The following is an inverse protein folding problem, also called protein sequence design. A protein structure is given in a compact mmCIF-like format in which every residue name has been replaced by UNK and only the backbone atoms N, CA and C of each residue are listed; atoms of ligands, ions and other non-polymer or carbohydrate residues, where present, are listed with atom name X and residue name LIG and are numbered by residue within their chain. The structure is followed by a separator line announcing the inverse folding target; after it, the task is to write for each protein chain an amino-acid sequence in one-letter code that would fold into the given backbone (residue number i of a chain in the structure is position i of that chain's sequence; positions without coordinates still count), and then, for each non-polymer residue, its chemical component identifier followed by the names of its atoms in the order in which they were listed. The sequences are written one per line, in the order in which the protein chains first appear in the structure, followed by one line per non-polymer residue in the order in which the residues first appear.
data_IF_236212517111
#
_entry.id   IF_236212517111
#
_cell.length_a   1.000
_cell.length_b   1.000
_cell.length_c   1.000
_cell.angle_alpha   90.00
_cell.angle_beta   90.00
_cell.angle_gamma   90.00
#
_symmetry.space_group_name_H-M   'P 1'
#
loop_
_entity.id
_entity.type
_entity.pdbx_description
1 polymer ?
#
# COMPACT_ATOMS: atom_id res chain seq x y z
N UNK A 1 -13.01 6.60 11.21
CA UNK A 1 -13.74 5.21 10.28
C UNK A 1 -12.74 4.33 9.67
N UNK A 2 -13.25 2.91 9.96
CA UNK A 2 -12.10 2.43 9.14
C UNK A 2 -11.93 2.24 7.55
N UNK A 3 -10.90 1.85 6.98
CA UNK A 3 -11.13 1.76 6.11
C UNK A 3 -9.66 0.44 5.40
N UNK A 4 -9.76 -0.24 4.24
CA UNK A 4 -8.92 -1.05 3.59
C UNK A 4 -8.50 -0.84 2.51
N UNK A 5 -7.18 -0.25 2.48
CA UNK A 5 -6.81 0.11 1.15
C UNK A 5 -5.75 -0.48 0.22
N UNK A 6 -5.77 -1.35 -0.85
CA UNK A 6 -5.17 -2.01 -1.79
C UNK A 6 -4.29 -1.25 -2.53
N UNK A 7 -3.02 -1.58 -2.75
CA UNK A 7 -1.79 -0.65 -3.37
C UNK A 7 -0.64 -1.33 -4.66
N UNK A 8 -0.97 -1.11 -5.50
CA UNK A 8 0.24 -1.48 -6.13
C UNK A 8 1.13 -0.66 -6.82
N UNK A 9 2.24 -0.69 -6.64
CA UNK A 9 3.52 0.06 -7.19
C UNK A 9 3.99 -0.43 -8.33
N UNK A 10 3.93 0.23 -9.54
CA UNK A 10 4.61 -0.21 -10.94
C UNK A 10 5.44 0.89 -11.36
N UNK A 11 6.69 0.52 -11.10
CA UNK A 11 8.00 1.47 -11.66
C UNK A 11 8.14 1.03 -13.18
N UNK A 12 8.10 1.81 -14.22
CA UNK A 12 8.86 1.20 -15.48
C UNK A 12 10.26 1.25 -15.92
N UNK A 13 11.07 0.89 -15.23
CA UNK A 13 12.00 0.82 -15.43
C UNK A 13 12.87 -0.77 -14.86
N UNK A 14 13.98 -1.35 -15.31
CA UNK A 14 14.26 -2.00 -15.09
C UNK A 14 14.95 -2.73 -13.97
N UNK A 15 15.34 -1.69 -12.93
CA UNK A 15 15.59 -1.78 -11.41
C UNK A 15 14.64 -1.55 -11.06
N UNK A 16 13.05 -2.11 -11.41
CA UNK A 16 11.84 -1.66 -10.25
C UNK A 16 12.21 -2.28 -8.51
N UNK A 17 12.41 -3.25 -8.39
CA UNK A 17 12.16 -3.80 -7.37
C UNK A 17 12.81 -3.19 -6.23
N UNK A 18 13.74 -2.74 -5.93
CA UNK A 18 14.03 -1.81 -4.63
C UNK A 18 13.41 -0.24 -4.46
N UNK A 19 12.71 -0.05 -5.15
CA UNK A 19 11.19 0.91 -5.43
C UNK A 19 10.22 0.15 -4.49
N UNK A 20 10.02 -0.95 -5.19
CA UNK A 20 8.72 -1.42 -4.29
C UNK A 20 8.92 -2.05 -2.84
N UNK A 21 10.38 -2.89 -3.19
CA UNK A 21 10.41 -3.15 -1.82
C UNK A 21 10.59 -2.05 -0.36
N UNK A 22 11.50 -0.73 -0.51
CA UNK A 22 11.29 0.40 0.21
C UNK A 22 9.85 0.51 0.56
N UNK A 23 9.17 0.53 -0.73
CA UNK A 23 7.58 1.00 -0.30
C UNK A 23 7.00 0.03 0.33
N UNK A 24 7.28 -1.07 0.13
CA UNK A 24 6.53 -2.18 0.94
C UNK A 24 6.93 -1.97 2.57
N UNK A 25 8.22 -2.08 2.98
CA UNK A 25 8.96 -2.06 4.07
C UNK A 25 8.71 -0.34 4.91
N UNK A 26 8.03 0.50 4.25
CA UNK A 26 7.93 1.48 4.91
C UNK A 26 6.63 1.02 5.28
N UNK A 27 5.89 0.83 4.60
CA UNK A 27 4.07 0.55 4.91
C UNK A 27 4.27 -0.24 6.16
N UNK A 28 4.95 -1.78 6.43
CA UNK A 28 5.47 -2.53 7.37
C UNK A 28 5.72 -1.50 8.83
N UNK A 29 6.42 -1.14 8.04
CA UNK A 29 7.04 0.32 10.05
C UNK A 29 6.01 1.32 10.11
N UNK A 30 4.59 1.30 9.98
CA UNK A 30 3.34 2.14 10.29
C UNK A 30 2.92 1.53 11.10
N UNK A 31 3.32 0.43 11.92
CA UNK A 31 2.04 -0.25 13.28
C UNK A 31 0.72 -0.26 12.75
N UNK A 32 0.56 -0.26 11.97
CA UNK A 32 -0.89 -0.77 11.06
C UNK A 32 -0.84 -2.03 10.52
N UNK A 33 -2.25 -2.76 10.90
CA UNK A 33 -2.08 -4.25 9.75
C UNK A 33 -1.58 -4.01 8.43
N UNK A 34 -0.51 -4.84 7.82
CA UNK A 34 -0.89 -4.83 6.60
C UNK A 34 -0.63 -6.34 6.45
N UNK A 35 -1.08 -6.33 5.07
CA UNK A 35 -1.14 -7.83 4.24
C UNK A 35 -0.60 -7.58 3.25
N UNK A 36 0.06 -9.06 2.29
CA UNK A 36 0.82 -8.53 1.30
C UNK A 36 0.19 -10.51 0.32
N UNK A 37 0.36 -10.44 -0.68
CA UNK A 37 0.18 -11.37 -1.87
C UNK A 37 0.72 -11.26 -2.81
N UNK A 38 1.14 -11.71 -3.85
CA UNK A 38 1.78 -11.72 -4.74
C UNK A 38 1.38 -10.64 -6.34
N UNK A 39 0.36 -9.67 -6.10
CA UNK A 39 -0.23 -8.63 -6.59
C UNK A 39 -0.02 -7.58 -6.13
N UNK A 40 -0.38 -7.55 -4.74
CA UNK A 40 -0.76 -6.35 -3.73
C UNK A 40 0.03 -6.32 -2.56
N UNK A 41 -0.23 -4.85 -2.03
CA UNK A 41 0.00 -5.22 -0.62
C UNK A 41 -1.46 -4.11 0.38
N UNK A 42 -1.81 -4.29 0.99
CA UNK A 42 -3.06 -3.78 1.54
C UNK A 42 -3.12 -3.18 2.99
N UNK A 43 -3.31 -1.97 3.56
CA UNK A 43 -3.29 -1.54 4.55
C UNK A 43 -4.55 -1.65 5.06
N UNK A 44 -4.92 -1.91 6.49
CA UNK A 44 -5.91 -1.32 6.82
C UNK A 44 -6.25 -0.89 8.61
N UNK A 45 -7.28 0.27 9.06
CA UNK A 45 -6.84 1.28 10.02
C UNK A 45 -7.89 2.28 10.08
N UNK A 46 -7.71 3.36 10.88
CA UNK A 46 -8.22 4.24 10.82
C UNK A 46 -8.36 5.23 9.37
N UNK A 47 -9.45 6.01 9.17
CA UNK A 47 -9.04 6.35 8.06
C UNK A 47 -8.31 7.56 7.56
N UNK A 48 -7.67 8.28 8.77
CA UNK A 48 -7.33 9.75 8.65
C UNK A 48 -5.94 8.96 9.02
N UNK A 49 -5.34 8.09 9.77
CA UNK A 49 -3.53 7.42 9.75
C UNK A 49 -3.52 6.80 8.94
N UNK A 50 -4.31 6.24 8.03
CA UNK A 50 -4.23 5.35 6.65
C UNK A 50 -3.72 6.42 5.42
N UNK A 51 -4.64 7.59 5.32
CA UNK A 51 -4.20 8.70 4.32
C UNK A 51 -3.13 9.42 5.10
N UNK A 52 -2.50 9.27 5.90
CA UNK A 52 -1.82 10.31 6.82
C UNK A 52 -0.09 9.30 6.52
N UNK A 53 -0.90 8.56 6.85
CA UNK A 53 0.57 7.15 6.15
C UNK A 53 0.96 7.12 4.56
N UNK A 54 -0.45 7.12 3.55
CA UNK A 54 -0.13 7.00 2.59
C UNK A 54 -0.08 8.29 1.64
N UNK A 55 -0.18 9.43 2.21
CA UNK A 55 0.01 10.69 1.63
C UNK A 55 2.05 10.58 1.61
N UNK A 56 2.19 10.67 2.94
CA UNK A 56 3.62 10.40 2.92
C UNK A 56 4.60 9.52 2.19
N UNK A 57 4.60 8.19 2.21
CA UNK A 57 5.00 7.26 2.03
C UNK A 57 4.45 7.22 0.20
N UNK A 58 3.62 7.46 -0.22
CA UNK A 58 3.37 7.47 -2.09
C UNK A 58 4.25 8.40 -1.89
N UNK A 59 4.30 9.44 -1.83
CA UNK A 59 4.95 10.67 -2.09
C UNK A 59 6.74 9.90 -2.37
N UNK A 60 7.00 9.99 -1.09
CA UNK A 60 8.27 9.39 -1.62
C UNK A 60 8.61 7.99 -2.63
N UNK A 61 7.87 7.14 -2.16
CA UNK A 61 7.30 6.29 -3.84
C UNK A 61 7.74 6.56 -5.17
N UNK A 62 7.00 7.42 -5.20
CA UNK A 62 7.04 8.29 -6.61
C UNK A 62 7.80 9.00 -7.02
N UNK A 63 8.90 9.67 -5.79
CA UNK A 63 10.11 10.57 -5.85
C UNK A 63 11.16 9.83 -6.46
N UNK A 64 11.53 8.34 -5.92
CA UNK A 64 12.06 7.47 -5.82
C UNK A 64 12.54 6.72 -7.64
N UNK A 65 11.26 7.03 -8.21
CA UNK A 65 11.21 6.77 -9.70
C UNK A 65 11.19 7.61 -11.06
N UNK A 66 11.56 7.50 -11.88
CA UNK A 66 11.35 8.00 -12.89
C UNK A 66 9.95 8.51 -13.47
N UNK A 67 9.43 6.84 -13.94
CA UNK A 67 8.34 6.70 -14.45
C UNK A 67 7.79 5.49 -13.62
N UNK A 68 6.47 5.17 -13.27
CA UNK A 68 5.87 4.83 -12.25
C UNK A 68 4.09 4.92 -12.54
N UNK A 69 3.38 4.00 -12.03
CA UNK A 69 1.83 4.20 -11.84
C UNK A 69 1.84 3.58 -10.48
N UNK A 70 0.68 4.32 -9.85
CA UNK A 70 0.67 3.69 -8.28
C UNK A 70 -0.79 3.68 -8.35
N UNK A 71 -1.53 2.24 -8.34
CA UNK A 71 -2.86 1.85 -8.16
C UNK A 71 -3.19 1.63 -6.60
N UNK A 72 -4.22 2.22 -6.89
CA UNK A 72 -5.00 2.86 -5.54
C UNK A 72 -6.46 2.08 -5.52
N UNK A 73 -7.17 0.90 -4.54
CA UNK A 73 -8.15 0.98 -3.73
C UNK A 73 -8.87 0.90 -2.84
N UNK A 74 -9.86 1.72 -2.44
CA UNK A 74 -9.80 2.08 -1.00
C UNK A 74 -11.43 1.68 -0.71
N UNK A 75 -11.82 0.76 0.31
CA UNK A 75 -13.32 0.18 0.56
C UNK A 75 -13.41 0.57 1.89
N UNK A 76 -14.63 1.43 1.92
CA UNK A 76 -14.97 1.38 3.54
C UNK A 76 -15.65 0.45 4.02
N UNK A 77 -14.69 -0.08 5.07
CA UNK A 77 -14.61 -0.88 5.84
C UNK A 77 -13.25 -1.44 6.14
N UNK A 78 -13.03 -2.14 7.56
CA UNK A 78 -11.83 -3.47 7.49
C UNK A 78 -12.60 -4.28 7.16
N UNK A 79 -11.62 -5.07 6.26
CA UNK A 79 -11.21 -6.13 5.91
C UNK A 79 -10.63 -7.23 5.73
N UNK A 80 -9.45 -6.61 7.24
CA UNK A 80 -8.43 -7.67 7.38
C UNK A 80 -8.40 -9.12 7.66
N UNK A 81 -9.51 -9.87 7.84
CA UNK A 81 -10.09 -10.83 8.62
C UNK A 81 -11.08 -11.57 7.61
N UNK A 82 -10.95 -11.05 5.92
CA UNK A 82 -11.64 -11.86 5.29
C UNK A 82 -11.35 -13.16 4.87
N UNK A 83 -12.19 -13.94 5.05
CA UNK A 83 -11.70 -15.56 4.79
C UNK A 83 -13.25 -15.90 3.54
N UNK A 84 -13.04 -16.58 2.69
CA UNK A 84 -13.48 -17.36 1.87
C UNK A 84 -14.87 -18.05 2.32
N UNK A 85 -15.79 -18.12 2.25
CA UNK A 85 -16.96 -18.80 2.46
C UNK A 85 -17.90 -20.02 2.01
N UNK A 86 -17.30 -20.36 0.83
CA UNK A 86 -17.34 -21.28 -0.03
C UNK A 86 -17.02 -22.68 -0.30
#
# INVERSE_FOLDING_TARGET
MKISVELTLSPLQDNYEPAIINFIKSLRNSGLTVLENPLSTQVYGEYDTVMNLLQKEMKTALEAVDRGLLYIKIVKSDRSDYEPHF
#
